data_IF_081264295691
#
_entry.id   IF_081264295691
#
_cell.length_a   1.000
_cell.length_b   1.000
_cell.length_c   1.000
_cell.angle_alpha   90.00
_cell.angle_beta   90.00
_cell.angle_gamma   90.00
#
_symmetry.space_group_name_H-M   'P 1'
#
loop_
_entity.id
_entity.type
_entity.pdbx_description
1 polymer ?
#
# COMPACT_ATOMS: atom_id res chain seq x y z
N UNK A 1 -5.50 26.92 -18.17
CA UNK A 1 -4.32 26.60 -17.20
C UNK A 1 -5.03 25.40 -16.68
N UNK A 2 -4.86 24.45 -17.04
CA UNK A 2 -5.46 23.15 -16.24
C UNK A 2 -4.25 22.63 -15.80
N UNK A 3 -4.08 22.91 -13.84
CA UNK A 3 -3.09 21.94 -12.94
C UNK A 3 -3.44 20.19 -13.21
N UNK A 4 -3.59 19.77 -14.18
CA UNK A 4 -3.49 18.48 -14.16
C UNK A 4 -2.21 17.88 -13.63
N UNK A 5 -1.84 17.60 -11.74
CA UNK A 5 -1.61 17.39 -11.04
C UNK A 5 -2.21 16.13 -10.56
N UNK A 6 -2.90 15.26 -11.66
CA UNK A 6 -3.64 14.21 -11.48
C UNK A 6 -2.78 12.69 -11.87
N UNK A 7 -1.79 13.07 -11.00
CA UNK A 7 -0.73 11.75 -11.44
C UNK A 7 -1.34 10.59 -10.26
N UNK A 8 -1.63 9.60 -10.74
CA UNK A 8 -2.74 8.63 -10.20
C UNK A 8 -1.60 7.76 -9.41
N UNK A 9 -1.16 8.71 -7.83
CA UNK A 9 -0.68 7.49 -7.27
C UNK A 9 -1.62 6.52 -6.68
N UNK A 10 -1.61 5.04 -7.36
CA UNK A 10 -2.22 4.23 -6.58
C UNK A 10 -1.72 3.98 -5.15
N UNK A 11 -2.66 4.19 -4.43
CA UNK A 11 -2.19 3.92 -3.03
C UNK A 11 -2.45 2.24 -2.69
N UNK A 12 -1.58 1.75 -1.98
CA UNK A 12 -1.61 0.50 -1.29
C UNK A 12 -2.31 0.34 0.28
N UNK A 13 -2.24 -0.88 0.37
CA UNK A 13 -3.22 -1.78 1.17
C UNK A 13 -2.20 -0.86 2.70
N UNK A 14 -0.82 -0.68 2.54
CA UNK A 14 -0.10 -0.16 3.70
C UNK A 14 -0.27 1.61 3.86
N UNK A 15 -0.79 1.91 2.88
CA UNK A 15 -0.88 3.72 3.06
C UNK A 15 0.49 4.20 2.07
N UNK A 16 0.83 3.23 1.44
CA UNK A 16 2.82 3.51 0.29
C UNK A 16 1.64 3.81 -1.19
N UNK A 17 2.49 4.34 -1.90
CA UNK A 17 1.92 4.53 -3.20
C UNK A 17 2.97 4.18 -4.20
N UNK A 18 2.15 3.47 -5.13
CA UNK A 18 2.80 2.60 -6.05
C UNK A 18 2.99 3.45 -7.54
N UNK A 19 3.97 3.51 -8.65
CA UNK A 19 3.56 3.87 -10.14
C UNK A 19 2.91 2.80 -11.15
N UNK A 20 3.02 1.82 -10.40
CA UNK A 20 3.36 0.84 -11.46
C UNK A 20 2.40 -0.88 -10.99
N UNK A 21 0.87 -0.51 -11.08
CA UNK A 21 0.26 -1.44 -10.16
C UNK A 21 0.07 -2.71 -10.70
N UNK A 22 0.50 -3.57 -11.81
CA UNK A 22 0.46 -4.05 -12.47
C UNK A 22 1.93 -5.33 -12.18
N UNK A 23 3.13 -4.42 -11.55
CA UNK A 23 4.01 -5.41 -10.92
C UNK A 23 4.04 -5.49 -9.50
N UNK A 24 2.82 -5.11 -9.22
CA UNK A 24 2.49 -5.89 -7.51
C UNK A 24 1.70 -6.90 -7.38
N UNK A 25 1.50 -7.25 -6.30
CA UNK A 25 0.70 -8.63 -5.78
C UNK A 25 -0.43 -7.51 -5.80
N UNK A 26 -2.21 -7.63 -6.07
CA UNK A 26 -3.50 -7.40 -5.62
C UNK A 26 -4.26 -8.19 -5.46
N UNK A 27 -5.22 -8.00 -4.34
CA UNK A 27 -6.09 -8.69 -4.06
C UNK A 27 -7.34 -7.69 -4.46
N UNK A 28 -8.88 -8.27 -4.73
CA UNK A 28 -10.16 -8.20 -4.56
C UNK A 28 -10.55 -7.80 -3.27
N UNK A 29 -11.40 -7.29 -2.72
CA UNK A 29 -11.52 -6.55 -1.37
C UNK A 29 -12.51 -5.81 -1.27
N UNK A 30 -14.03 -6.31 -0.81
CA UNK A 30 -15.13 -5.84 -1.05
C UNK A 30 -15.43 -4.93 -2.35
N UNK A 31 -15.31 -5.69 -3.25
CA UNK A 31 -15.01 -5.18 -4.99
C UNK A 31 -13.94 -4.64 -5.16
N UNK A 32 -13.09 -3.71 -4.00
CA UNK A 32 -11.98 -2.70 -4.50
C UNK A 32 -10.82 -3.66 -5.27
N UNK A 33 -10.16 -3.46 -5.70
CA UNK A 33 -9.13 -3.70 -6.09
C UNK A 33 -7.91 -3.30 -5.10
N UNK A 34 -7.15 -4.23 -4.62
CA UNK A 34 -6.35 -3.28 -3.70
C UNK A 34 -4.45 -3.91 -3.67
N UNK A 35 -3.61 -2.97 -4.01
CA UNK A 35 -2.65 -3.28 -4.65
C UNK A 35 -1.60 -3.65 -2.94
N UNK A 36 -0.49 -4.46 -3.34
CA UNK A 36 0.31 -4.79 -2.39
C UNK A 36 1.88 -4.40 -2.56
N UNK A 37 2.67 -3.87 -1.82
CA UNK A 37 4.03 -3.98 -2.10
C UNK A 37 4.89 -4.83 -2.49
N UNK A 38 4.54 -6.54 -1.38
CA UNK A 38 5.24 -6.90 -1.23
C UNK A 38 4.08 -8.71 -1.30
N UNK A 39 4.71 -9.43 -1.91
CA UNK A 39 4.34 -10.64 -1.37
C UNK A 39 3.62 -11.00 0.05
N UNK A 40 4.44 -10.77 1.32
CA UNK A 40 4.27 -10.66 2.65
C UNK A 40 3.12 -9.74 2.85
N UNK A 41 3.05 -8.83 2.55
CA UNK A 41 1.83 -8.04 2.73
C UNK A 41 0.03 -8.43 2.31
N UNK A 42 0.43 -9.23 1.05
CA UNK A 42 -0.92 -9.86 0.71
C UNK A 42 -0.96 -11.04 1.58
N UNK A 43 -0.19 -11.90 1.97
CA UNK A 43 -0.16 -13.03 2.90
C UNK A 43 -1.23 -12.37 4.33
N UNK A 44 -0.24 -11.90 5.05
CA UNK A 44 -1.27 -10.72 6.20
C UNK A 44 -2.28 -10.83 5.75
N UNK A 45 -3.01 -9.97 4.71
CA UNK A 45 -3.91 -9.48 4.37
C UNK A 45 -5.39 -10.20 4.16
N UNK A 46 -4.77 -11.39 3.55
CA UNK A 46 -5.26 -12.54 3.27
C UNK A 46 -5.31 -13.38 4.42
N UNK A 47 -5.02 -12.70 5.86
CA UNK A 47 -5.19 -13.65 7.13
C UNK A 47 -6.23 -12.43 7.88
N UNK A 48 -6.41 -11.55 7.57
CA UNK A 48 -6.76 -10.41 8.49
C UNK A 48 -6.67 -9.40 7.92
N UNK A 49 -8.40 -9.11 6.64
CA UNK A 49 -7.95 -7.83 5.82
C UNK A 49 -8.43 -6.47 6.84
N UNK A 50 -9.42 -6.46 7.77
CA UNK A 50 -9.68 -5.64 8.10
C UNK A 50 -8.76 -4.96 9.10
N UNK A 51 -7.63 -5.60 9.82
CA UNK A 51 -6.53 -4.67 10.58
C UNK A 51 -5.99 -4.45 9.74
N UNK A 52 -5.37 -5.00 8.55
CA UNK A 52 -4.95 -4.18 7.53
C UNK A 52 -5.26 -3.20 6.75
N UNK A 53 -6.60 -2.88 6.54
CA UNK A 53 -7.37 -1.78 5.84
C UNK A 53 -7.42 -0.94 7.08
N UNK A 54 -7.49 -0.99 7.94
CA UNK A 54 -7.25 -0.29 9.12
C UNK A 54 -5.98 0.55 9.50
N UNK A 55 -4.62 0.09 8.25
CA UNK A 55 -3.43 0.50 8.67
C UNK A 55 -2.70 0.27 10.22
N UNK A 56 -3.07 -0.79 11.22
CA UNK A 56 -3.42 -1.10 12.13
C UNK A 56 -1.92 -1.87 12.18
N UNK A 57 -1.61 -2.15 11.08
CA UNK A 57 -0.30 -3.22 11.06
C UNK A 57 0.99 -2.40 10.87
N UNK A 58 2.06 -2.36 11.86
CA UNK A 58 3.01 -1.37 11.90
C UNK A 58 4.11 -2.70 11.25
N UNK A 59 4.29 -2.26 9.75
CA UNK A 59 5.37 -2.89 9.04
C UNK A 59 6.59 -2.40 9.55
N UNK A 60 7.56 -3.33 9.13
CA UNK A 60 8.97 -3.14 10.06
C UNK A 60 9.30 -1.96 8.89
N UNK A 61 9.29 -1.00 9.43
CA UNK A 61 9.92 0.52 8.51
C UNK A 61 11.57 0.15 8.35
N UNK A 62 12.05 -0.96 7.45
CA UNK A 62 13.00 -1.09 6.87
C UNK A 62 13.78 0.44 7.40
N UNK A 63 14.36 0.83 8.20
CA UNK A 63 15.31 2.09 8.91
C UNK A 63 16.28 2.57 7.91
N UNK A 64 15.68 3.48 7.28
CA UNK A 64 16.80 4.85 6.93
C UNK A 64 15.98 5.96 6.46
N UNK A 65 15.74 6.66 6.84
CA UNK A 65 16.53 8.43 6.94
C UNK A 65 15.92 8.81 8.28
N UNK A 66 17.06 8.83 9.48
CA UNK A 66 17.46 9.89 10.16
C UNK A 66 16.95 10.95 10.34
N UNK A 67 15.90 10.40 11.53
CA UNK A 67 16.01 11.64 12.99
C UNK A 67 16.36 13.22 13.08
N UNK A 68 15.37 14.12 13.37
CA UNK A 68 15.92 15.20 13.72
C UNK A 68 16.34 15.02 15.09
N UNK A 69 17.60 15.76 15.13
CA UNK A 69 18.86 15.77 15.83
C UNK A 69 19.81 17.20 15.32
#
# INVERSE_FOLDING_TARGET
MINFDQSPRYKTACGGFIKDPTRYPSAEFHGETIYFCTQACLAVFLKNPEPFMAGEIEHPLDEDENVGT
#
